data_IF_235792249310
#
_entry.id   IF_235792249310
#
_cell.length_a   1.000
_cell.length_b   1.000
_cell.length_c   1.000
_cell.angle_alpha   90.00
_cell.angle_beta   90.00
_cell.angle_gamma   90.00
#
_symmetry.space_group_name_H-M   'P 1'
#
loop_
_entity.id
_entity.type
_entity.pdbx_description
1 polymer ?
#
# COMPACT_ATOMS: atom_id res chain seq x y z
N UNK A 1 -7.06 -8.35 -2.08
CA UNK A 1 -7.48 -9.82 -2.41
C UNK A 1 -8.85 -9.22 -2.84
N UNK A 2 -9.41 -9.85 -3.81
CA UNK A 2 -10.35 -9.60 -4.71
C UNK A 2 -11.84 -9.05 -3.73
N UNK A 3 -12.06 -10.32 -2.87
CA UNK A 3 -13.45 -9.89 -2.47
C UNK A 3 -13.41 -9.62 -0.82
N UNK A 4 -12.35 -9.76 -0.28
CA UNK A 4 -11.89 -9.76 0.79
C UNK A 4 -11.75 -8.07 1.11
N UNK A 5 -11.04 -7.41 0.27
CA UNK A 5 -10.89 -6.06 0.29
C UNK A 5 -11.80 -4.99 -0.83
N UNK A 6 -13.52 -5.59 -0.73
CA UNK A 6 -14.00 -4.31 -1.24
C UNK A 6 -14.88 -3.28 -0.52
N UNK A 7 -14.42 -3.14 0.69
CA UNK A 7 -14.53 -2.60 1.46
C UNK A 7 -13.70 -0.88 1.01
N UNK A 8 -14.38 0.57 1.60
CA UNK A 8 -13.86 1.63 1.56
C UNK A 8 -12.19 1.92 2.13
N UNK A 9 -11.76 2.75 1.78
CA UNK A 9 -10.31 3.09 2.42
C UNK A 9 -10.29 4.46 3.10
N UNK A 10 -10.97 4.77 3.45
CA UNK A 10 -11.18 6.26 4.29
C UNK A 10 -9.65 6.57 4.65
N UNK A 11 -9.84 8.13 4.00
CA UNK A 11 -8.95 9.21 4.08
C UNK A 11 -7.94 8.88 5.51
N UNK A 12 -6.87 8.60 6.13
CA UNK A 12 -5.85 8.60 6.76
C UNK A 12 -6.34 7.11 7.05
N UNK A 13 -6.73 6.34 6.49
CA UNK A 13 -6.46 4.72 6.62
C UNK A 13 -5.56 4.06 5.23
N UNK A 14 -5.16 2.73 5.65
CA UNK A 14 -4.24 1.90 5.30
C UNK A 14 -5.44 0.78 4.04
N UNK A 15 -4.59 0.72 3.00
CA UNK A 15 -5.06 -0.23 2.29
C UNK A 15 -5.06 -1.51 2.48
N UNK A 16 -5.99 -2.78 2.98
CA UNK A 16 -5.58 -4.08 2.55
C UNK A 16 -5.13 -4.99 1.98
N UNK A 17 -3.96 -5.95 2.48
CA UNK A 17 -3.54 -6.83 1.14
C UNK A 17 -3.90 -8.31 1.89
N UNK A 18 -4.85 -8.92 2.59
CA UNK A 18 -4.81 -10.29 3.82
C UNK A 18 -4.36 -10.87 2.92
N UNK A 19 -3.68 -11.49 1.63
CA UNK A 19 -3.34 -13.01 1.42
C UNK A 19 -1.83 -12.13 1.22
N UNK A 20 -0.73 -13.38 1.17
CA UNK A 20 0.53 -13.63 1.07
C UNK A 20 0.51 -14.10 -0.12
N UNK A 21 1.43 -13.66 -0.82
CA UNK A 21 2.30 -13.91 -2.22
C UNK A 21 3.46 -14.86 -1.52
N UNK A 22 4.50 -15.14 -2.78
CA UNK A 22 5.79 -15.32 -2.64
C UNK A 22 6.69 -14.99 -1.34
N UNK A 23 7.29 -15.36 -0.97
CA UNK A 23 7.99 -14.84 -0.03
C UNK A 23 8.70 -15.61 0.10
N UNK A 24 10.24 -14.64 -0.05
CA UNK A 24 11.84 -15.79 -0.28
C UNK A 24 12.65 -15.39 1.21
N UNK A 25 12.54 -14.80 1.96
CA UNK A 25 13.25 -14.76 3.63
C UNK A 25 11.80 -13.91 4.40
N UNK A 26 13.23 -13.61 5.42
CA UNK A 26 12.41 -13.18 6.79
C UNK A 26 12.73 -11.73 7.09
N UNK A 27 13.03 -11.07 6.02
CA UNK A 27 13.40 -9.28 6.61
C UNK A 27 12.17 -8.63 6.33
N UNK A 28 11.23 -9.02 5.68
CA UNK A 28 10.15 -8.41 5.42
C UNK A 28 8.99 -9.12 5.80
N UNK A 29 8.25 -8.30 6.92
CA UNK A 29 7.31 -9.99 7.28
C UNK A 29 6.22 -8.89 7.55
N UNK A 30 4.43 -10.01 7.40
CA UNK A 30 3.48 -9.35 7.57
C UNK A 30 3.40 -9.16 8.91
N UNK A 31 2.69 -7.92 9.52
CA UNK A 31 2.30 -8.14 10.72
C UNK A 31 0.95 -7.75 10.83
N UNK A 32 -0.05 -7.56 9.62
CA UNK A 32 -1.66 -7.31 9.86
C UNK A 32 -2.06 -7.58 8.75
N UNK A 33 -3.10 -7.02 8.10
CA UNK A 33 -4.06 -6.80 7.49
C UNK A 33 -3.40 -6.05 6.39
N UNK A 34 -3.02 -4.94 6.75
CA UNK A 34 -2.19 -3.86 6.01
C UNK A 34 -1.03 -3.52 6.74
N UNK A 35 -0.53 -3.76 7.09
CA UNK A 35 1.05 -3.41 7.56
C UNK A 35 2.16 -4.47 7.69
N UNK A 36 2.99 -3.94 7.38
CA UNK A 36 4.36 -4.80 6.62
C UNK A 36 5.75 -4.29 7.64
N UNK A 37 6.39 -5.18 8.71
CA UNK A 37 7.69 -4.90 8.90
C UNK A 37 9.10 -5.20 8.15
N UNK A 38 9.27 -4.14 8.09
CA UNK A 38 10.65 -3.97 7.70
C UNK A 38 11.83 -3.71 8.90
N UNK A 39 12.17 -5.45 9.03
CA UNK A 39 13.18 -5.29 9.76
C UNK A 39 14.64 -4.81 10.43
N UNK A 40 15.12 -5.40 8.98
CA UNK A 40 16.12 -4.50 8.69
C UNK A 40 16.59 -3.09 8.11
N UNK A 41 17.36 -2.21 8.91
CA UNK A 41 17.95 -0.90 8.11
C UNK A 41 18.38 -1.37 6.54
N UNK A 42 18.00 -0.15 5.73
CA UNK A 42 17.87 -0.45 4.24
C UNK A 42 17.27 0.70 3.62
N UNK A 43 17.95 0.38 2.34
CA UNK A 43 16.76 0.64 1.18
C UNK A 43 15.61 -0.31 0.52
N UNK A 44 14.67 -0.11 0.31
CA UNK A 44 13.42 -1.16 0.27
C UNK A 44 12.43 -0.08 -1.30
N UNK A 45 12.70 -1.21 -2.25
CA UNK A 45 11.74 -1.12 -3.23
C UNK A 45 10.33 -1.56 -3.61
N UNK A 46 9.41 -0.53 -3.02
CA UNK A 46 8.16 -0.92 -3.08
C UNK A 46 7.03 -0.97 -4.59
N UNK A 47 6.21 -1.39 -4.75
CA UNK A 47 5.56 -1.31 -5.97
C UNK A 47 3.98 -1.49 -5.44
N UNK A 48 3.65 -0.52 -5.90
CA UNK A 48 1.82 -1.18 -5.61
C UNK A 48 0.70 -0.78 -6.54
N UNK A 49 -0.37 -1.66 -6.46
CA UNK A 49 -1.43 -1.43 -7.71
C UNK A 49 -2.85 -2.16 -6.92
N UNK A 50 -3.26 -0.84 -6.98
CA UNK A 50 -5.06 -1.19 -6.83
C UNK A 50 -5.83 -0.45 -7.69
N UNK A 51 -6.80 -0.99 -8.06
CA UNK A 51 -7.91 -0.61 -8.46
C UNK A 51 -9.27 -0.41 -7.44
N UNK A 52 -9.69 1.00 -8.04
CA UNK A 52 -10.64 1.67 -7.15
C UNK A 52 -11.14 3.12 -8.05
N UNK A 53 -12.84 2.92 -7.95
CA UNK A 53 -13.86 3.61 -8.37
C UNK A 53 -13.24 5.61 -8.58
N UNK A 54 -12.56 5.60 -7.23
CA UNK A 54 -12.44 7.20 -7.55
C UNK A 54 -11.40 7.88 -8.05
N UNK A 55 -11.40 9.07 -8.47
CA UNK A 55 -10.04 9.66 -8.66
C UNK A 55 -9.31 9.48 -6.88
N UNK A 56 -8.38 9.94 -7.18
CA UNK A 56 -7.81 9.61 -5.47
C UNK A 56 -5.75 9.65 -5.79
N UNK A 57 -5.13 9.59 -4.62
CA UNK A 57 -4.00 9.25 -4.40
C UNK A 57 -3.50 8.14 -3.18
N UNK A 58 -2.82 7.41 -3.16
CA UNK A 58 -2.09 6.36 -1.86
C UNK A 58 -0.75 6.96 -2.24
N UNK A 59 -0.39 6.73 -0.75
CA UNK A 59 0.93 7.11 -0.47
C UNK A 59 1.54 6.27 0.30
N UNK A 60 2.88 5.84 0.67
CA UNK A 60 3.58 4.80 1.31
C UNK A 60 3.66 5.64 2.49
N UNK A 61 3.38 4.85 3.77
CA UNK A 61 4.17 5.27 5.33
C UNK A 61 4.72 4.48 5.94
N UNK A 62 5.82 5.53 6.66
CA UNK A 62 6.66 4.70 7.54
C UNK A 62 6.02 4.79 8.82
N UNK A 63 6.18 4.12 9.80
CA UNK A 63 6.33 4.00 11.16
C UNK A 63 7.33 3.28 12.09
N UNK A 64 8.65 4.23 12.42
CA UNK A 64 9.52 4.10 13.25
C UNK A 64 9.35 3.33 14.93
N UNK A 65 8.15 3.72 15.32
CA UNK A 65 7.91 3.26 16.40
C UNK A 65 7.05 4.86 17.88
N UNK A 66 6.90 6.27 16.42
CA UNK A 66 6.35 7.31 16.80
C UNK A 66 4.78 7.17 15.69
N UNK A 67 4.55 6.64 15.74
CA UNK A 67 3.44 6.56 14.38
C UNK A 67 3.92 6.49 12.94
N UNK A 68 2.66 6.67 12.15
CA UNK A 68 2.85 6.30 10.34
C UNK A 68 3.37 7.62 9.86
N UNK A 69 4.23 7.70 9.48
CA UNK A 69 4.39 9.21 8.74
C UNK A 69 4.54 8.89 7.42
N UNK A 70 3.61 9.72 6.39
CA UNK A 70 3.25 9.67 5.01
C UNK A 70 4.67 10.10 4.52
N UNK A 71 5.16 9.36 3.36
CA UNK A 71 6.38 9.88 2.54
C UNK A 71 6.06 10.51 1.83
N UNK A 72 6.17 11.78 1.46
CA UNK A 72 5.23 12.64 0.37
C UNK A 72 5.77 12.83 -1.32
N UNK A 73 7.23 12.27 -1.34
CA UNK A 73 7.36 11.61 -2.43
C UNK A 73 7.26 10.78 -2.97
N UNK A 74 6.58 9.74 -2.11
CA UNK A 74 5.98 7.90 -3.05
C UNK A 74 4.46 8.78 -3.10
N UNK A 75 3.81 9.40 -2.88
CA UNK A 75 2.40 10.05 -3.49
C UNK A 75 1.88 9.79 -4.72
N UNK A 76 1.28 9.50 -5.61
CA UNK A 76 0.65 8.87 -7.18
C UNK A 76 -0.52 8.99 -6.99
N UNK A 77 -1.43 9.24 -7.83
CA UNK A 77 -2.53 9.58 -8.31
C UNK A 77 -3.06 9.09 -9.09
N UNK A 78 -4.50 9.51 -9.36
CA UNK A 78 -5.39 9.41 -10.61
C UNK A 78 -6.79 10.31 -10.84
N UNK A 79 -6.29 11.38 -11.78
CA UNK A 79 -7.00 12.29 -11.13
C UNK A 79 -8.69 12.41 -12.27
N UNK A 80 -8.93 11.17 -13.05
CA UNK A 80 -10.10 10.75 -13.63
C UNK A 80 -10.77 9.34 -13.73
N UNK A 81 -11.57 9.27 -13.50
CA UNK A 81 -12.24 7.68 -14.35
C UNK A 81 -11.78 6.74 -13.40
N UNK A 82 -12.32 5.35 -13.63
CA UNK A 82 -11.89 4.17 -12.29
C UNK A 82 -11.14 3.43 -13.26
N UNK A 83 -10.01 2.88 -12.67
CA UNK A 83 -8.72 2.10 -12.77
C UNK A 83 -7.90 2.33 -11.81
N UNK A 84 -6.56 1.93 -11.74
CA UNK A 84 -5.55 1.44 -10.82
C UNK A 84 -4.66 2.57 -10.82
N UNK A 85 -4.52 2.16 -9.49
CA UNK A 85 -3.49 4.00 -8.75
C UNK A 85 -2.03 2.62 -8.89
N UNK A 86 -1.53 2.85 -9.12
CA UNK A 86 0.27 2.42 -9.35
C UNK A 86 1.40 3.37 -9.01
N UNK A 87 1.95 2.92 -7.94
CA UNK A 87 2.96 3.37 -7.18
C UNK A 87 4.30 2.56 -7.59
N UNK A 88 5.39 3.10 -7.33
CA UNK A 88 6.75 2.53 -7.47
C UNK A 88 7.89 3.85 -6.84
N UNK A 89 8.36 3.25 -5.54
CA UNK A 89 8.95 4.24 -4.64
C UNK A 89 10.35 3.28 -4.22
N UNK A 90 11.53 3.68 -3.82
CA UNK A 90 12.63 3.66 -2.99
C UNK A 90 12.28 4.31 -1.65
N UNK A 91 12.25 3.34 -0.24
CA UNK A 91 11.93 4.01 0.69
C UNK A 91 13.54 3.46 1.68
N UNK A 92 13.85 4.21 2.28
CA UNK A 92 15.07 4.54 3.15
C UNK A 92 14.49 3.70 4.78
N UNK A 93 15.11 3.26 5.55
CA UNK A 93 14.96 3.12 7.05
C UNK A 93 15.91 3.16 7.90
N UNK A 94 15.96 4.08 8.68
CA UNK A 94 16.80 4.47 9.72
C UNK A 94 16.90 3.85 10.90
N UNK A 95 15.87 2.99 11.28
CA UNK A 95 15.55 2.43 12.63
C UNK A 95 15.39 0.09 12.16
N UNK A 96 15.63 -0.62 12.66
CA UNK A 96 14.87 -1.90 12.83
C UNK A 96 13.39 -1.70 12.91
N UNK A 97 12.89 -2.75 12.18
CA UNK A 97 11.46 -2.82 12.58
C UNK A 97 10.39 -1.73 12.52
N UNK A 98 10.69 -0.63 10.79
CA UNK A 98 10.14 -0.27 10.54
C UNK A 98 8.93 -0.53 9.85
N UNK A 99 7.26 -0.11 10.38
CA UNK A 99 6.23 -0.12 9.52
C UNK A 99 5.93 0.23 8.12
N UNK A 100 5.64 -0.32 7.43
CA UNK A 100 5.29 0.10 6.02
C UNK A 100 3.72 -0.17 6.01
N UNK A 101 2.98 0.85 5.44
CA UNK A 101 1.95 0.96 4.66
C UNK A 101 1.46 1.67 3.41
N UNK A 102 0.28 1.19 2.80
CA UNK A 102 -0.04 2.05 1.33
C UNK A 102 -1.62 2.47 1.99
N UNK A 103 -1.45 4.05 2.38
CA UNK A 103 -2.66 4.90 2.99
C UNK A 103 -3.01 5.71 1.75
N UNK A 104 -4.47 5.83 2.05
CA UNK A 104 -4.96 6.98 1.57
C UNK A 104 -4.50 8.10 2.57
N UNK A 105 -4.13 9.22 1.97
CA UNK A 105 -3.46 10.15 2.19
C UNK A 105 -4.79 10.90 3.26
N UNK A 106 -4.24 11.50 4.64
CA UNK A 106 -5.11 12.42 5.74
C UNK A 106 -5.76 13.32 5.06
N UNK A 107 -4.98 13.97 3.94
CA UNK A 107 -5.87 15.38 3.49
C UNK A 107 -6.78 15.32 2.01
N UNK A 108 -6.56 13.66 1.55
CA UNK A 108 -7.80 13.81 0.66
C UNK A 108 -9.03 14.41 1.32
N UNK A 109 -9.54 14.66 -0.10
CA UNK A 109 -11.48 14.50 0.37
C UNK A 109 -12.04 13.57 0.34
N UNK A 110 -11.69 12.40 0.02
CA UNK A 110 -12.70 11.34 -0.35
C UNK A 110 -12.21 9.75 0.18
N UNK A 111 -12.99 9.04 0.32
CA UNK A 111 -12.66 7.48 0.87
C UNK A 111 -12.72 6.82 -0.90
N UNK A 112 -11.58 5.85 -0.45
CA UNK A 112 -11.36 5.27 -2.14
C UNK A 112 -11.96 4.03 -1.65
N UNK A 113 -12.91 3.44 -3.18
CA UNK A 113 -13.63 2.23 -2.92
C UNK A 113 -13.03 1.22 -3.70
N UNK A 114 -12.85 -0.01 -3.23
CA UNK A 114 -11.73 -1.30 -3.91
C UNK A 114 -12.63 -1.71 -4.85
N UNK A 115 -12.19 -2.03 -6.15
CA UNK A 115 -12.99 -2.43 -7.05
C UNK A 115 -13.13 -4.16 -7.48
N UNK A 116 -13.50 -4.98 -7.00
CA UNK A 116 -12.99 -6.58 -6.43
C UNK A 116 -13.05 -7.41 -8.35
N UNK A 117 -13.59 -6.66 -8.83
CA UNK A 117 -14.19 -7.30 -10.44
C UNK A 117 -13.79 -6.59 -11.30
N UNK A 118 -13.28 -5.21 -11.02
CA UNK A 118 -12.59 -4.40 -11.91
C UNK A 118 -12.74 -4.67 -13.67
N UNK A 119 -13.69 -4.52 -14.54
CA UNK A 119 -13.91 -4.21 -15.75
C UNK A 119 -14.05 -5.82 -16.72
N UNK A 120 -14.52 -6.76 -15.06
CA UNK A 120 -15.29 -8.28 -16.07
C UNK A 120 -15.57 -9.18 -14.69
N UNK A 121 -15.40 -10.35 -14.77
CA UNK A 121 -16.00 -11.72 -14.22
C UNK A 121 -15.04 -12.30 -12.98
N UNK A 122 -13.70 -11.90 -13.44
CA UNK A 122 -12.58 -12.39 -12.48
C UNK A 122 -12.20 -11.41 -11.29
N UNK A 123 -11.95 -11.95 -10.74
CA UNK A 123 -11.61 -11.06 -9.52
C UNK A 123 -10.34 -10.38 -9.61
N UNK A 124 -9.93 -9.17 -9.19
CA UNK A 124 -8.68 -8.54 -9.45
C UNK A 124 -8.08 -8.41 -7.86
N UNK A 125 -6.89 -8.63 -8.02
CA UNK A 125 -6.04 -8.48 -6.64
C UNK A 125 -5.59 -7.39 -6.81
N UNK A 126 -5.41 -6.72 -5.64
CA UNK A 126 -4.21 -5.51 -5.52
C UNK A 126 -2.92 -6.19 -4.95
N UNK A 127 -2.24 -5.48 -5.64
CA UNK A 127 -0.61 -5.70 -5.35
C UNK A 127 0.18 -5.20 -4.32
N UNK A 128 0.89 -5.37 -3.78
CA UNK A 128 1.93 -4.68 -2.99
C UNK A 128 3.12 -5.91 -2.88
N UNK A 129 4.26 -5.40 -3.50
CA UNK A 129 5.63 -6.09 -3.72
C UNK A 129 6.64 -5.20 -2.79
N UNK A 130 7.55 -5.99 -2.23
CA UNK A 130 8.58 -4.98 -1.26
C UNK A 130 9.73 -5.31 -1.46
N UNK A 131 10.81 -5.77 -1.98
CA UNK A 131 12.10 -5.61 -2.38
C UNK A 131 13.20 -4.98 -1.15
N UNK A 132 14.03 -5.55 -0.87
CA UNK A 132 15.25 -4.92 -0.07
C UNK A 132 16.37 -4.79 -0.88
N UNK A 133 16.96 -3.98 -1.40
CA UNK A 133 18.08 -3.29 -2.50
C UNK A 133 19.32 -3.31 -2.21
N UNK A 134 19.28 -2.89 -0.63
CA UNK A 134 20.40 -2.16 0.21
C UNK A 134 20.50 -2.32 1.31
#
# INVERSE_FOLDING_TARGET
MPEDNSAAVAQGTDVSFPQDGPNSGATIVRTGGSTFNLTAIGTYQVLFQVSVDEAGQLVLTLNSGAGAVEQPYTVVGRATGTSQIVGMALVTTTVVNTILTVRNPAGEPTALTITPSAGGTEPVSAHLVIMQIA
#
